data_IF_969245456672
#
_entry.id   IF_969245456672
#
_cell.length_a   1.000
_cell.length_b   1.000
_cell.length_c   1.000
_cell.angle_alpha   90.00
_cell.angle_beta   90.00
_cell.angle_gamma   90.00
#
_symmetry.space_group_name_H-M   'P 1'
#
loop_
_entity.id
_entity.type
_entity.pdbx_description
1 polymer ?
#
# COMPACT_ATOMS: atom_id res chain seq x y z
N UNK A 1 10.66 3.27 -13.63
CA UNK A 1 10.28 2.58 -11.80
C UNK A 1 9.23 1.42 -12.78
N UNK A 2 9.35 0.13 -12.53
CA UNK A 2 8.27 -0.73 -12.50
C UNK A 2 6.99 -0.60 -11.56
N UNK A 3 5.98 -1.08 -12.61
CA UNK A 3 4.77 -1.44 -11.27
C UNK A 3 4.81 -2.15 -10.13
N UNK A 4 5.74 -2.63 -10.08
CA UNK A 4 6.32 -3.93 -8.87
C UNK A 4 6.78 -3.09 -7.62
N UNK A 5 7.73 -2.41 -8.79
CA UNK A 5 8.57 -1.39 -7.52
C UNK A 5 8.05 -0.26 -6.89
N UNK A 6 7.18 0.16 -7.07
CA UNK A 6 6.28 1.46 -6.92
C UNK A 6 4.76 0.67 -5.99
N UNK A 7 4.47 -0.28 -6.03
CA UNK A 7 3.74 -1.01 -5.39
C UNK A 7 4.36 -1.82 -4.13
N UNK A 8 5.55 -2.35 -3.82
CA UNK A 8 6.61 -2.73 -2.95
C UNK A 8 6.97 -1.51 -2.23
N UNK A 9 7.37 -0.41 -2.65
CA UNK A 9 7.22 1.40 -1.97
C UNK A 9 6.64 1.58 -0.95
N UNK A 10 5.00 0.96 -1.73
CA UNK A 10 3.97 2.37 -1.16
C UNK A 10 3.38 1.35 -0.16
N UNK A 11 3.51 -0.48 -0.31
CA UNK A 11 3.39 -1.53 0.92
C UNK A 11 4.21 -1.06 2.38
N UNK A 12 5.19 -1.06 2.15
CA UNK A 12 6.13 -0.46 2.94
C UNK A 12 5.91 0.39 3.94
N UNK A 13 5.26 1.37 3.46
CA UNK A 13 5.38 2.71 3.50
C UNK A 13 3.40 2.50 4.20
N UNK A 14 3.12 2.03 3.94
CA UNK A 14 1.77 1.48 4.28
C UNK A 14 1.95 0.25 5.44
N UNK A 15 2.33 -0.56 5.75
CA UNK A 15 2.97 -1.17 7.27
C UNK A 15 3.44 0.09 8.00
N UNK A 16 4.37 0.21 7.83
CA UNK A 16 5.15 1.49 8.65
C UNK A 16 3.84 2.68 9.24
N UNK A 17 2.93 3.00 8.62
CA UNK A 17 1.55 3.56 9.13
C UNK A 17 0.61 2.76 9.30
N UNK A 18 0.34 1.79 9.70
CA UNK A 18 -0.49 0.50 10.48
C UNK A 18 0.42 0.58 11.73
N UNK A 19 1.88 0.40 11.71
CA UNK A 19 2.20 0.08 13.34
C UNK A 19 2.31 1.33 13.88
N UNK A 20 2.35 2.35 13.38
CA UNK A 20 2.09 3.66 14.17
C UNK A 20 1.01 4.10 14.71
N UNK A 21 -0.22 4.03 14.13
CA UNK A 21 -1.32 3.39 14.53
C UNK A 21 -1.82 2.51 15.19
N UNK A 22 -1.24 1.34 15.04
CA UNK A 22 -1.61 0.40 16.57
C UNK A 22 -0.86 0.55 17.61
N UNK A 23 0.87 1.56 17.41
CA UNK A 23 1.09 2.42 18.89
C UNK A 23 0.36 3.18 19.68
N UNK A 24 -0.19 4.35 18.57
CA UNK A 24 -0.99 5.44 19.27
C UNK A 24 -2.85 4.51 19.91
N UNK A 25 -2.95 3.52 19.20
CA UNK A 25 -4.31 2.43 20.07
C UNK A 25 -3.93 2.25 21.00
N UNK A 26 -2.78 1.10 21.11
CA UNK A 26 -2.56 0.79 22.52
C UNK A 26 -1.72 1.84 23.64
N UNK A 27 -1.24 2.72 23.36
CA UNK A 27 -0.78 3.95 24.05
C UNK A 27 -2.07 4.49 25.16
N UNK A 28 -3.41 4.46 24.40
CA UNK A 28 -4.64 4.75 24.76
C UNK A 28 -4.89 6.54 23.80
N UNK A 29 -4.53 6.50 22.90
CA UNK A 29 -4.06 7.98 22.77
C UNK A 29 -5.18 8.44 21.83
N UNK A 30 -5.84 7.60 21.38
CA UNK A 30 -7.27 7.08 20.85
C UNK A 30 -8.45 6.20 20.68
N UNK A 31 -9.55 6.53 20.71
CA UNK A 31 -10.46 5.74 21.35
C UNK A 31 -10.57 4.15 19.77
N UNK A 32 -11.44 3.16 20.43
CA UNK A 32 -11.46 2.54 19.38
C UNK A 32 -12.54 2.42 17.99
N UNK A 33 -13.22 3.44 17.80
CA UNK A 33 -14.31 4.14 17.21
C UNK A 33 -13.09 5.18 16.23
N UNK A 34 -12.15 5.94 16.81
CA UNK A 34 -11.26 6.70 15.86
C UNK A 34 -10.64 5.68 14.91
N UNK A 35 -9.85 4.86 16.05
CA UNK A 35 -8.71 4.00 15.28
C UNK A 35 -9.74 3.00 14.07
N UNK A 36 -11.22 2.65 14.40
CA UNK A 36 -11.44 1.91 13.06
C UNK A 36 -11.88 3.05 12.05
N UNK A 37 -12.43 4.16 12.17
CA UNK A 37 -12.45 5.05 11.31
C UNK A 37 -10.75 5.70 10.27
N UNK A 38 -9.98 5.27 10.88
CA UNK A 38 -8.23 5.70 10.70
C UNK A 38 -7.58 4.64 9.25
N UNK A 39 -8.58 3.70 9.97
CA UNK A 39 -8.17 2.12 9.62
C UNK A 39 -8.95 1.96 8.51
N UNK A 40 -10.09 2.35 7.80
CA UNK A 40 -11.02 2.74 6.95
C UNK A 40 -10.16 3.81 5.81
N UNK A 41 -10.05 4.76 6.50
CA UNK A 41 -9.62 5.79 5.40
C UNK A 41 -8.36 5.42 5.02
N UNK A 42 -7.38 4.77 5.45
CA UNK A 42 -6.16 4.51 5.08
C UNK A 42 -6.63 3.35 4.18
N UNK A 43 -7.05 2.48 4.36
CA UNK A 43 -7.47 1.33 3.28
C UNK A 43 -7.91 2.01 2.15
N UNK A 44 -8.76 2.84 2.19
CA UNK A 44 -9.42 3.93 0.84
C UNK A 44 -8.49 4.43 0.40
N UNK A 45 -7.31 5.13 1.04
CA UNK A 45 -5.98 5.90 0.48
C UNK A 45 -5.16 4.75 -0.26
N UNK A 46 -5.01 3.86 0.33
CA UNK A 46 -4.14 2.76 0.10
C UNK A 46 -5.18 2.01 -1.70
N UNK A 47 -6.19 1.50 -1.45
CA UNK A 47 -6.83 1.31 -2.62
C UNK A 47 -6.72 2.60 -4.13
N UNK A 48 -6.68 3.83 -3.79
CA UNK A 48 -6.65 4.33 -4.71
C UNK A 48 -5.47 4.96 -5.46
N UNK A 49 -4.29 4.90 -4.48
CA UNK A 49 -3.12 4.45 -4.81
C UNK A 49 -2.72 3.70 -5.28
N UNK A 50 -3.02 2.23 -5.19
CA UNK A 50 -2.82 1.15 -6.00
C UNK A 50 -3.26 0.96 -7.51
N UNK A 51 -4.78 1.54 -7.58
CA UNK A 51 -5.21 2.08 -8.94
C UNK A 51 -4.67 3.30 -9.69
N UNK A 52 -4.34 4.22 -9.31
CA UNK A 52 -3.01 4.76 -9.82
C UNK A 52 -2.14 4.71 -10.06
N UNK A 53 -1.31 3.12 -9.87
CA UNK A 53 0.01 3.19 -10.06
C UNK A 53 -0.37 1.79 -11.10
N UNK A 54 -1.24 0.90 -11.12
CA UNK A 54 -1.33 0.47 -12.54
C UNK A 54 -2.03 1.32 -13.99
N UNK A 55 -2.55 1.99 -13.26
CA UNK A 55 -3.32 3.28 -14.40
C UNK A 55 -2.39 4.32 -15.00
N UNK A 56 -0.93 4.35 -14.45
CA UNK A 56 -0.35 5.30 -15.27
C UNK A 56 1.00 4.86 -15.58
N UNK A 57 1.45 3.44 -14.71
CA UNK A 57 3.14 2.78 -14.90
C UNK A 57 2.92 1.62 -16.03
N UNK A 58 3.27 1.57 -17.12
CA UNK A 58 3.22 -0.06 -17.63
C UNK A 58 3.79 -1.14 -16.81
N UNK A 59 3.09 -2.24 -17.19
CA UNK A 59 3.33 -3.11 -17.09
C UNK A 59 4.68 -3.50 -17.10
N UNK A 60 5.76 -4.30 -16.42
CA UNK A 60 7.06 -4.98 -16.68
C UNK A 60 7.01 -6.15 -17.78
N UNK A 61 7.02 -5.64 -18.95
CA UNK A 61 6.72 -6.67 -20.00
C UNK A 61 8.08 -7.57 -20.41
N UNK A 62 8.47 -8.34 -20.16
CA UNK A 62 9.42 -9.72 -21.22
C UNK A 62 10.28 -9.73 -20.21
N UNK A 63 10.36 -10.86 -19.26
CA UNK A 63 11.09 -11.51 -18.72
C UNK A 63 10.75 -13.07 -18.71
N UNK A 64 10.01 -13.36 -19.67
CA UNK A 64 9.30 -14.73 -19.98
C UNK A 64 9.33 -14.74 -21.58
N UNK A 65 9.67 -14.05 -22.10
CA UNK A 65 9.54 -14.23 -23.96
C UNK A 65 10.93 -14.87 -24.55
N UNK A 66 12.30 -15.08 -23.35
CA UNK A 66 13.44 -15.48 -24.45
C UNK A 66 13.68 -16.79 -23.95
N UNK A 67 12.96 -18.10 -23.45
CA UNK A 67 13.11 -19.12 -23.39
C UNK A 67 11.66 -20.12 -24.52
N UNK A 68 12.06 -19.69 -25.48
CA UNK A 68 11.18 -20.00 -26.29
C UNK A 68 12.28 -19.84 -28.00
N UNK A 69 13.32 -20.95 -28.18
CA UNK A 69 13.57 -21.94 -29.09
C UNK A 69 15.46 -22.65 -28.66
#
# INVERSE_FOLDING_TARGET
MTRQKAIISWSIVEFLLLAALAVLYISGFFSLTMFLMLLINLGVISCVIIFYIIRKLPPKDGINNENTY
#
